data_IF_178244691582
#
_entry.id   IF_178244691582
#
_cell.length_a   1.000
_cell.length_b   1.000
_cell.length_c   1.000
_cell.angle_alpha   90.00
_cell.angle_beta   90.00
_cell.angle_gamma   90.00
#
_symmetry.space_group_name_H-M   'P 1'
#
loop_
_entity.id
_entity.type
_entity.pdbx_description
1 polymer ?
#
# COMPACT_ATOMS: atom_id res chain seq x y z
N UNK A 1 -28.94 3.81 -3.80
CA UNK A 1 -27.62 3.89 -3.94
C UNK A 1 -27.13 2.73 -3.71
N UNK A 2 -26.17 2.19 -4.44
CA UNK A 2 -26.08 1.02 -4.26
C UNK A 2 -24.50 0.67 -3.11
N UNK A 3 -24.95 1.86 -2.24
CA UNK A 3 -24.11 1.65 -0.77
C UNK A 3 -24.70 1.08 0.29
N UNK A 4 -23.87 -0.04 1.01
CA UNK A 4 -24.44 -0.03 1.95
C UNK A 4 -24.30 0.90 3.00
N UNK A 5 -25.41 0.59 4.32
CA UNK A 5 -25.68 1.44 5.41
C UNK A 5 -24.63 1.92 6.01
N UNK A 6 -24.30 3.52 6.31
CA UNK A 6 -22.94 3.79 6.75
C UNK A 6 -22.61 3.03 8.53
N UNK A 7 -23.94 2.91 8.81
CA UNK A 7 -23.50 2.44 10.56
C UNK A 7 -22.25 0.93 9.95
N UNK A 8 -23.41 0.47 8.89
CA UNK A 8 -22.98 -0.92 8.75
C UNK A 8 -21.10 -1.36 7.62
N UNK A 9 -20.76 0.17 7.01
CA UNK A 9 -19.69 0.32 6.86
C UNK A 9 -18.82 0.85 7.83
N UNK A 10 -18.75 1.73 8.74
CA UNK A 10 -18.19 1.71 10.05
C UNK A 10 -17.67 0.78 11.00
N UNK A 11 -18.44 -0.41 11.49
CA UNK A 11 -18.60 -1.58 11.91
C UNK A 11 -17.62 -2.31 11.07
N UNK A 12 -18.09 -2.74 9.63
CA UNK A 12 -16.80 -3.57 9.22
C UNK A 12 -15.47 -2.64 9.11
N UNK A 13 -15.47 -1.81 8.47
CA UNK A 13 -14.04 -0.65 8.45
C UNK A 13 -13.34 -1.34 9.39
N UNK A 14 -13.75 -1.09 10.66
CA UNK A 14 -13.07 -1.13 12.50
C UNK A 14 -12.74 -3.00 12.56
N UNK A 15 -13.88 -3.74 11.83
CA UNK A 15 -13.63 -5.14 12.18
C UNK A 15 -12.43 -5.64 11.36
N UNK A 16 -12.51 -5.38 9.97
CA UNK A 16 -11.59 -5.36 9.06
C UNK A 16 -10.17 -5.14 9.85
N UNK A 17 -10.11 -3.73 9.92
CA UNK A 17 -8.82 -2.96 10.41
C UNK A 17 -8.46 -4.06 11.73
N UNK A 18 -9.20 -4.37 12.84
CA UNK A 18 -8.71 -5.25 13.64
C UNK A 18 -8.09 -6.58 13.07
N UNK A 19 -8.88 -6.89 12.30
CA UNK A 19 -9.10 -8.67 11.84
C UNK A 19 -7.31 -8.74 11.18
N UNK A 20 -7.37 -8.00 9.98
CA UNK A 20 -6.33 -7.48 9.11
C UNK A 20 -4.81 -7.59 10.54
N UNK A 21 -4.63 -6.96 11.20
CA UNK A 21 -3.31 -6.53 12.30
C UNK A 21 -3.58 -7.56 12.96
N UNK A 22 -4.31 -8.44 13.47
CA UNK A 22 -4.39 -9.51 14.05
C UNK A 22 -3.80 -10.72 13.42
N UNK A 23 -3.80 -10.87 12.16
CA UNK A 23 -3.42 -11.51 10.90
C UNK A 23 -1.56 -11.43 10.75
N UNK A 24 -1.76 -10.33 11.00
CA UNK A 24 -0.38 -9.48 10.23
C UNK A 24 0.32 -9.85 11.75
N UNK A 25 -0.10 -9.74 12.71
CA UNK A 25 0.93 -10.22 13.99
C UNK A 25 1.08 -8.55 14.51
N UNK A 26 0.16 -7.20 14.23
CA UNK A 26 0.77 -6.41 14.84
C UNK A 26 -0.89 -5.28 15.29
N UNK A 27 -1.45 -6.30 16.32
CA UNK A 27 -2.56 -5.40 16.46
C UNK A 27 -2.96 -4.31 16.47
N UNK A 28 -4.11 -3.33 16.05
CA UNK A 28 -4.68 -2.33 15.69
C UNK A 28 -4.47 -1.75 17.37
N UNK A 29 -3.83 -0.66 18.28
CA UNK A 29 -3.43 -0.49 19.29
C UNK A 29 -4.55 0.49 19.94
N UNK A 30 -4.95 1.73 18.56
CA UNK A 30 -5.65 2.63 18.97
C UNK A 30 -6.24 3.20 17.64
N UNK A 31 -7.93 3.80 17.23
CA UNK A 31 -7.67 3.94 16.25
C UNK A 31 -9.62 4.74 16.44
N UNK A 32 -9.53 5.16 15.22
CA UNK A 32 -11.60 6.14 15.22
C UNK A 32 -11.62 5.69 14.03
N UNK A 33 -13.14 6.06 13.70
CA UNK A 33 -13.91 5.93 12.31
C UNK A 33 -15.03 7.13 12.40
N UNK A 34 -15.04 7.65 11.57
CA UNK A 34 -15.86 9.05 11.64
C UNK A 34 -16.21 9.09 10.38
N UNK A 35 -18.20 9.47 10.23
CA UNK A 35 -18.76 10.40 9.27
C UNK A 35 -19.60 11.10 9.16
N UNK A 36 -19.62 12.02 8.62
CA UNK A 36 -20.26 13.56 8.49
C UNK A 36 -21.54 14.02 7.48
N UNK A 37 -22.55 13.96 8.23
CA UNK A 37 -23.75 14.41 7.36
C UNK A 37 -24.47 15.34 7.81
N UNK A 38 -24.86 16.58 7.46
CA UNK A 38 -25.60 17.52 7.97
C UNK A 38 -26.24 18.35 6.59
N UNK A 39 -27.55 18.34 6.96
CA UNK A 39 -28.82 19.24 6.25
C UNK A 39 -28.62 20.67 6.75
N UNK A 40 -28.64 21.82 6.52
CA UNK A 40 -29.03 22.89 7.03
C UNK A 40 -30.23 23.49 6.57
N UNK A 41 -30.71 24.41 7.45
CA UNK A 41 -32.21 25.04 7.61
C UNK A 41 -32.07 25.24 5.70
N UNK A 42 -30.98 25.72 5.07
CA UNK A 42 -31.48 26.37 3.43
C UNK A 42 -31.69 25.02 2.53
N UNK A 43 -31.64 24.12 3.04
CA UNK A 43 -31.48 22.21 2.16
C UNK A 43 -30.31 21.67 1.85
N UNK A 44 -29.59 22.92 1.91
CA UNK A 44 -27.90 22.57 1.02
C UNK A 44 -27.42 21.57 2.58
N UNK A 45 -26.83 20.46 2.04
CA UNK A 45 -26.12 19.22 2.60
C UNK A 45 -24.62 19.54 2.34
N UNK A 46 -24.07 19.09 3.45
CA UNK A 46 -23.02 19.22 3.85
C UNK A 46 -22.08 17.67 4.00
N UNK A 47 -21.54 16.85 3.81
CA UNK A 47 -21.10 15.76 4.11
C UNK A 47 -20.19 15.06 3.32
N UNK A 48 -19.74 13.56 3.77
CA UNK A 48 -18.80 12.88 3.27
C UNK A 48 -19.30 11.51 3.05
N UNK A 49 -19.65 10.93 2.17
CA UNK A 49 -19.74 8.91 1.83
C UNK A 49 -18.96 8.39 2.09
N UNK A 50 -17.49 8.81 1.84
CA UNK A 50 -16.05 7.63 1.96
C UNK A 50 -15.94 7.81 3.78
N UNK A 51 -15.62 7.33 4.47
CA UNK A 51 -15.83 7.21 5.92
C UNK A 51 -14.32 7.70 6.18
N UNK A 52 -13.76 8.69 6.74
CA UNK A 52 -12.22 8.37 7.25
C UNK A 52 -12.41 7.53 8.50
N UNK A 53 -11.39 6.84 8.36
CA UNK A 53 -10.77 5.86 9.38
C UNK A 53 -9.41 6.37 9.62
N UNK A 54 -9.06 6.11 10.90
CA UNK A 54 -7.86 6.40 11.20
C UNK A 54 -7.19 5.39 11.88
N UNK A 55 -5.80 4.41 11.74
CA UNK A 55 -5.99 3.61 12.97
C UNK A 55 -4.12 4.10 13.25
N UNK A 56 -3.75 3.71 15.03
CA UNK A 56 -2.55 3.98 15.12
C UNK A 56 -1.92 3.42 16.25
N UNK A 57 -0.59 3.58 16.23
CA UNK A 57 0.55 3.39 16.77
C UNK A 57 1.55 3.70 17.05
N UNK A 58 2.40 2.94 18.18
CA UNK A 58 3.76 3.24 18.75
C UNK A 58 5.21 2.64 18.37
N UNK A 59 6.04 3.02 17.61
CA UNK A 59 7.31 2.12 16.89
C UNK A 59 8.55 2.84 17.46
N UNK A 60 9.29 1.88 17.21
CA UNK A 60 10.70 2.62 17.57
C UNK A 60 11.50 2.05 16.46
N UNK A 61 12.63 3.39 16.19
CA UNK A 61 13.77 3.30 15.09
C UNK A 61 14.52 3.58 15.68
N UNK A 62 15.87 2.96 15.45
CA UNK A 62 17.46 3.59 15.19
C UNK A 62 17.65 4.91 14.50
N UNK A 63 17.67 6.07 15.06
CA UNK A 63 18.26 7.04 14.82
C UNK A 63 19.03 6.75 13.30
N UNK A 64 20.25 6.18 12.98
CA UNK A 64 21.16 5.87 12.04
C UNK A 64 19.94 5.45 10.47
N UNK A 65 18.65 4.80 10.70
CA UNK A 65 18.06 4.50 10.06
C UNK A 65 16.87 5.29 9.20
N UNK A 66 16.87 6.63 9.86
CA UNK A 66 15.83 7.60 9.57
C UNK A 66 15.97 8.47 7.99
N UNK A 67 17.26 8.81 7.94
CA UNK A 67 17.85 9.30 6.47
C UNK A 67 17.94 8.22 5.79
N UNK A 68 17.20 8.49 4.24
CA UNK A 68 17.29 7.43 3.71
C UNK A 68 18.35 7.40 2.92
N UNK A 69 19.48 6.57 2.36
CA UNK A 69 20.51 6.75 1.70
C UNK A 69 20.24 6.46 0.44
N UNK A 70 20.99 6.59 -0.40
CA UNK A 70 21.34 7.35 -2.01
C UNK A 70 21.75 5.85 -2.73
N UNK A 71 21.06 6.12 -3.91
CA UNK A 71 21.43 4.70 -4.99
C UNK A 71 22.92 5.47 -5.35
N UNK A 72 23.95 4.13 -5.68
CA UNK A 72 24.92 4.27 -6.17
C UNK A 72 25.30 3.38 -7.11
N UNK A 73 26.23 3.39 -8.28
CA UNK A 73 26.70 2.45 -9.10
C UNK A 73 26.50 0.78 -8.35
N UNK A 74 25.97 0.02 -9.09
CA UNK A 74 26.32 -1.54 -8.56
C UNK A 74 25.29 -2.01 -7.49
N UNK A 75 24.42 -1.00 -6.99
CA UNK A 75 23.21 -1.17 -6.12
C UNK A 75 22.37 -2.04 -7.02
N UNK A 76 21.67 -3.14 -6.15
CA UNK A 76 20.30 -3.52 -7.04
C UNK A 76 19.06 -2.94 -5.88
N UNK A 77 18.11 -2.94 -6.96
CA UNK A 77 16.77 -2.75 -6.25
C UNK A 77 16.07 -3.68 -6.30
N UNK A 78 15.17 -4.44 -5.26
CA UNK A 78 14.57 -5.21 -4.80
C UNK A 78 13.24 -5.47 -4.69
N UNK A 79 12.64 -5.75 -5.14
CA UNK A 79 10.79 -5.64 -4.97
C UNK A 79 10.70 -6.48 -3.85
N UNK A 80 10.11 -6.67 -2.82
CA UNK A 80 9.49 -7.48 -1.74
C UNK A 80 7.87 -7.09 -1.88
N UNK A 81 7.09 -8.46 -1.72
CA UNK A 81 5.74 -8.91 -1.61
C UNK A 81 5.09 -9.48 -2.36
N UNK A 82 3.65 -9.33 -2.16
CA UNK A 82 2.49 -9.77 -3.15
C UNK A 82 2.88 -9.58 -5.05
N UNK A 83 1.99 -10.71 -5.44
CA UNK A 83 2.12 -10.14 -7.15
C UNK A 83 0.52 -9.10 -7.28
N UNK A 84 1.36 -8.41 -8.64
CA UNK A 84 0.53 -7.24 -9.09
C UNK A 84 -0.80 -8.00 -9.57
N UNK A 85 -1.90 -7.38 -9.41
CA UNK A 85 -2.92 -7.38 -9.55
C UNK A 85 -3.36 -6.07 -10.35
N UNK A 86 -4.47 -6.20 -11.34
CA UNK A 86 -4.87 -4.79 -12.13
C UNK A 86 -5.86 -4.43 -11.57
N UNK A 87 -5.74 -3.13 -10.43
CA UNK A 87 -6.84 -2.47 -9.54
C UNK A 87 -6.89 -1.09 -10.30
N UNK A 88 -6.33 -1.08 -11.46
CA UNK A 88 -6.61 0.74 -11.75
C UNK A 88 -5.14 1.12 -12.27
N UNK A 89 -4.91 2.30 -12.81
CA UNK A 89 -4.10 3.13 -12.62
C UNK A 89 -3.54 4.69 -11.89
N UNK A 90 -3.24 4.77 -11.07
CA UNK A 90 -2.79 5.75 -10.62
C UNK A 90 -3.59 6.93 -9.84
N UNK A 91 -4.68 7.82 -10.21
CA UNK A 91 -6.40 8.40 -9.94
C UNK A 91 -7.15 7.73 -10.47
N UNK A 92 -7.09 6.72 -11.35
CA UNK A 92 -7.84 5.38 -12.16
C UNK A 92 -7.96 4.64 -10.76
N UNK A 93 -7.38 4.25 -9.93
CA UNK A 93 -6.93 3.36 -9.13
C UNK A 93 -8.78 3.01 -8.31
N UNK A 94 -8.81 1.76 -7.77
CA UNK A 94 -10.19 1.78 -6.96
C UNK A 94 -9.95 2.56 -5.76
N UNK A 95 -9.05 2.91 -5.13
CA UNK A 95 -9.03 3.37 -4.16
C UNK A 95 -8.67 5.05 -4.00
N UNK A 96 -8.78 5.58 -5.09
CA UNK A 96 -9.00 7.32 -5.70
C UNK A 96 -10.22 7.47 -6.43
N UNK A 97 -11.15 6.41 -6.76
CA UNK A 97 -12.72 6.75 -7.20
C UNK A 97 -13.54 7.13 -6.43
N UNK A 98 -14.35 7.43 -6.28
CA UNK A 98 -15.67 7.60 -5.04
C UNK A 98 -16.00 6.20 -5.35
N UNK A 99 -17.15 6.10 -3.92
CA UNK A 99 -17.97 4.93 -3.41
C UNK A 99 -18.95 4.91 -4.61
N UNK A 100 -18.98 3.53 -5.17
CA UNK A 100 -19.80 3.32 -5.36
C UNK A 100 -19.73 3.80 -7.45
N UNK A 101 -18.90 4.06 -7.85
CA UNK A 101 -18.23 4.42 -9.15
C UNK A 101 -17.24 3.59 -10.17
N UNK A 102 -16.91 2.47 -9.27
CA UNK A 102 -15.61 1.39 -9.39
C UNK A 102 -16.62 0.68 -10.39
N UNK A 103 -15.86 -0.03 -11.03
CA UNK A 103 -16.55 -1.28 -11.91
C UNK A 103 -15.99 -2.47 -10.73
N UNK A 104 -17.32 -3.49 -11.03
CA UNK A 104 -17.30 -4.66 -10.32
C UNK A 104 -16.01 -5.50 -10.18
N UNK A 105 -15.11 -5.46 -11.22
CA UNK A 105 -13.90 -6.18 -11.56
C UNK A 105 -12.82 -5.44 -10.56
N UNK A 106 -12.72 -4.42 -11.25
CA UNK A 106 -12.09 -3.52 -10.09
C UNK A 106 -11.86 -3.72 -8.74
N UNK A 107 -13.29 -3.04 -7.87
CA UNK A 107 -13.30 -3.99 -6.33
C UNK A 107 -12.79 -4.76 -6.28
N UNK A 108 -13.27 -6.22 -7.17
CA UNK A 108 -13.15 -7.53 -7.05
C UNK A 108 -11.29 -7.55 -7.16
N UNK A 109 -10.44 -7.29 -7.91
CA UNK A 109 -8.95 -6.91 -8.13
C UNK A 109 -8.29 -6.33 -6.70
N UNK A 110 -8.99 -5.14 -5.87
CA UNK A 110 -8.90 -4.47 -5.30
C UNK A 110 -8.62 -5.41 -3.30
N UNK A 111 -9.86 -5.53 -3.72
CA UNK A 111 -10.12 -7.11 -2.49
C UNK A 111 -8.63 -8.04 -2.37
N UNK A 112 -8.43 -8.61 -3.29
CA UNK A 112 -7.22 -9.96 -3.79
C UNK A 112 -6.34 -8.89 -3.53
N UNK A 113 -5.88 -7.91 -3.25
CA UNK A 113 -4.19 -7.36 -3.36
C UNK A 113 -4.40 -7.44 -1.49
N UNK A 114 -5.17 -7.22 -0.31
CA UNK A 114 -5.32 -7.39 0.42
C UNK A 114 -4.41 -9.17 1.11
N UNK A 115 -3.10 -9.09 1.61
CA UNK A 115 -2.83 -10.18 2.24
C UNK A 115 -1.77 -9.85 3.60
N UNK A 116 -2.65 -10.05 4.73
CA UNK A 116 -1.97 -9.93 5.95
C UNK A 116 -0.42 -10.56 6.47
N UNK A 117 -0.87 -12.14 5.60
CA UNK A 117 0.60 -13.40 5.54
C UNK A 117 1.59 -12.99 4.60
N UNK A 118 1.28 -12.25 3.54
CA UNK A 118 2.70 -11.66 3.10
C UNK A 118 3.01 -10.52 3.48
N UNK A 119 2.68 -9.53 3.99
CA UNK A 119 2.92 -8.65 5.01
C UNK A 119 3.87 -8.84 6.24
N UNK A 120 3.13 -9.91 6.97
CA UNK A 120 4.18 -10.42 7.76
C UNK A 120 5.78 -11.05 7.24
N UNK A 121 5.64 -11.87 5.97
CA UNK A 121 6.38 -12.10 5.50
C UNK A 121 7.61 -11.17 5.37
N UNK A 122 7.21 -10.14 4.73
CA UNK A 122 8.17 -9.00 4.54
C UNK A 122 8.81 -8.08 5.36
N UNK A 123 7.38 -8.04 6.70
CA UNK A 123 7.95 -7.37 7.93
C UNK A 123 9.16 -8.28 8.59
N UNK A 124 8.96 -9.96 8.33
CA UNK A 124 9.84 -10.23 8.94
C UNK A 124 11.56 -10.23 8.17
N UNK A 125 11.29 -10.18 6.69
CA UNK A 125 12.74 -10.15 5.84
C UNK A 125 13.35 -8.55 6.47
N UNK A 126 12.58 -7.33 6.54
CA UNK A 126 13.25 -6.12 6.93
C UNK A 126 13.50 -6.59 8.46
N UNK A 127 12.83 -6.97 9.19
CA UNK A 127 13.50 -7.20 10.66
C UNK A 127 14.80 -7.56 10.39
N UNK A 128 14.78 -9.03 9.67
CA UNK A 128 16.08 -9.83 9.62
C UNK A 128 17.62 -9.13 9.18
N UNK A 129 17.16 -8.34 8.23
CA UNK A 129 17.89 -6.98 7.59
C UNK A 129 18.46 -6.03 9.10
N UNK A 130 17.60 -5.78 9.39
CA UNK A 130 18.08 -4.82 10.52
C UNK A 130 18.55 -5.38 11.75
N UNK A 131 18.07 -6.70 11.92
CA UNK A 131 18.97 -7.81 13.45
C UNK A 131 20.62 -8.01 12.63
N UNK A 132 21.05 -7.87 11.39
CA UNK A 132 22.57 -7.96 10.97
C UNK A 132 22.84 -6.75 11.35
N UNK A 133 22.93 -5.99 11.96
CA UNK A 133 22.98 -4.64 12.41
C UNK A 133 24.13 -3.81 11.82
N UNK A 134 25.54 -3.63 11.89
CA UNK A 134 26.44 -2.78 10.52
C UNK A 134 26.43 -3.87 9.37
N UNK A 135 26.15 -5.28 9.05
CA UNK A 135 26.43 -5.70 8.05
C UNK A 135 24.31 -5.65 7.31
N UNK A 136 23.18 -4.94 7.78
CA UNK A 136 22.04 -4.96 7.28
C UNK A 136 22.55 -4.22 5.67
N UNK A 137 22.09 -4.93 4.53
CA UNK A 137 22.37 -4.58 3.27
C UNK A 137 21.00 -3.25 2.52
N UNK A 138 20.20 -3.37 3.70
CA UNK A 138 19.36 -2.04 2.90
C UNK A 138 19.40 -0.73 3.46
N UNK A 139 19.61 -0.15 2.20
CA UNK A 139 20.09 1.54 2.53
C UNK A 139 19.08 2.18 2.04
N UNK A 140 17.75 1.89 1.54
CA UNK A 140 16.82 2.40 1.34
C UNK A 140 15.53 1.37 1.27
N UNK A 141 14.25 1.53 1.62
CA UNK A 141 13.18 1.41 1.85
C UNK A 141 12.19 1.96 1.27
N UNK A 142 11.09 1.71 0.23
CA UNK A 142 9.89 2.66 -0.33
C UNK A 142 9.05 1.81 -0.50
N UNK A 143 7.56 1.85 0.36
CA UNK A 143 6.50 1.21 0.25
C UNK A 143 6.22 1.27 -1.26
N UNK A 144 5.15 0.32 -1.63
CA UNK A 144 4.66 0.46 -3.44
C UNK A 144 3.13 0.39 -3.36
N UNK A 145 2.92 1.97 -3.52
CA UNK A 145 1.13 2.48 -3.63
C UNK A 145 0.69 2.81 -5.39
N UNK A 146 0.11 3.78 -5.08
CA UNK A 146 -0.10 4.51 -6.08
C UNK A 146 1.38 5.02 -7.25
N UNK A 147 0.74 4.50 -8.39
CA UNK A 147 2.11 4.81 -9.52
C UNK A 147 2.86 3.86 -9.80
N UNK A 148 2.50 2.45 -8.51
CA UNK A 148 3.35 1.43 -8.50
C UNK A 148 4.90 1.17 -8.67
N UNK A 149 5.40 0.31 -9.34
CA UNK A 149 7.06 0.70 -10.10
C UNK A 149 7.36 1.36 -10.58
N UNK A 150 6.82 2.00 -11.18
CA UNK A 150 7.03 3.62 -11.70
C UNK A 150 7.53 4.50 -10.50
N UNK A 151 6.65 4.33 -10.18
CA UNK A 151 7.05 5.29 -8.67
C UNK A 151 8.10 5.25 -7.68
N UNK A 152 8.09 4.02 -7.41
CA UNK A 152 9.26 3.25 -6.30
C UNK A 152 10.27 2.96 -6.89
N UNK A 153 10.25 2.54 -7.88
CA UNK A 153 11.59 2.04 -8.74
C UNK A 153 12.89 3.33 -9.32
N UNK A 154 11.92 4.22 -10.02
CA UNK A 154 12.19 5.42 -10.42
C UNK A 154 12.83 6.22 -8.84
N UNK A 155 12.10 6.67 -7.69
CA UNK A 155 12.80 7.25 -6.24
C UNK A 155 13.80 6.37 -5.79
N UNK A 156 13.71 5.29 -5.99
CA UNK A 156 15.00 4.62 -5.37
C UNK A 156 15.92 4.43 -6.34
N UNK A 157 16.20 4.93 -7.42
CA UNK A 157 16.95 4.97 -8.39
C UNK A 157 17.55 6.24 -8.48
N UNK A 158 16.88 7.34 -8.25
CA UNK A 158 17.10 8.51 -8.63
C UNK A 158 18.28 9.37 -8.88
N UNK A 159 19.43 9.12 -8.02
CA UNK A 159 20.96 9.40 -8.11
C UNK A 159 21.60 8.62 -9.13
N UNK A 160 21.42 7.10 -9.28
CA UNK A 160 22.30 6.54 -10.13
C UNK A 160 21.50 5.80 -11.52
N UNK A 161 20.71 6.34 -11.48
CA UNK A 161 19.78 5.74 -12.69
C UNK A 161 19.43 3.92 -12.05
N UNK A 162 18.60 3.87 -13.57
CA UNK A 162 18.23 1.95 -13.40
C UNK A 162 18.17 1.56 -14.44
N UNK A 163 18.89 -0.21 -14.48
CA UNK A 163 17.98 -0.78 -15.51
C UNK A 163 16.83 -1.42 -14.59
N UNK A 164 15.61 -1.59 -15.49
CA UNK A 164 14.67 -2.49 -14.80
C UNK A 164 14.35 -3.48 -15.91
N UNK A 165 13.96 -4.98 -15.44
CA UNK A 165 13.42 -5.68 -15.83
C UNK A 165 12.15 -6.09 -16.22
N UNK A 166 11.02 -5.72 -16.83
CA UNK A 166 9.42 -5.66 -15.96
C UNK A 166 8.86 -7.42 -16.52
N UNK A 167 9.66 -7.89 -16.85
CA UNK A 167 9.45 -9.81 -16.98
C UNK A 167 9.62 -10.33 -15.85
N UNK A 168 10.14 -9.68 -14.80
CA UNK A 168 10.80 -10.26 -13.34
C UNK A 168 9.38 -9.60 -12.22
N UNK A 169 9.24 -8.37 -13.02
CA UNK A 169 7.40 -8.17 -11.60
C UNK A 169 6.71 -9.75 -11.89
N UNK A 170 6.56 -9.84 -10.56
CA UNK A 170 5.41 -10.90 -10.38
C UNK A 170 4.19 -10.97 -10.29
N UNK A 171 3.53 -11.57 -11.49
CA UNK A 171 1.97 -11.22 -11.56
C UNK A 171 1.06 -12.05 -11.07
N UNK A 172 0.24 -11.30 -10.28
CA UNK A 172 -1.58 -12.09 -10.08
C UNK A 172 -2.16 -12.37 -10.97
N UNK A 173 -2.55 -11.59 -11.85
CA UNK A 173 -2.78 -11.72 -13.40
C UNK A 173 -1.83 -11.97 -14.51
N UNK A 174 -1.89 -12.64 -14.86
CA UNK A 174 -1.25 -13.24 -16.02
C UNK A 174 -1.60 -11.95 -17.69
N UNK A 175 -2.98 -11.30 -17.57
CA UNK A 175 -3.11 -10.51 -18.61
C UNK A 175 -2.96 -9.13 -18.54
N UNK A 176 -2.09 -8.54 -17.17
CA UNK A 176 -2.04 -6.80 -17.08
C UNK A 176 -0.95 -6.79 -18.51
N UNK A 177 -1.65 -5.61 -19.11
CA UNK A 177 -0.70 -5.14 -19.88
C UNK A 177 0.35 -4.27 -19.44
N UNK A 178 1.84 -4.05 -20.31
CA UNK A 178 3.08 -3.23 -19.56
C UNK A 178 2.78 -2.67 -18.98
N UNK A 179 2.04 -1.37 -18.99
CA UNK A 179 1.96 -0.25 -18.94
C UNK A 179 0.75 -0.49 -17.32
N UNK A 180 -0.44 -1.87 -17.45
CA UNK A 180 -0.35 -1.73 -15.93
C UNK A 180 0.64 -2.18 -15.11
N UNK A 181 1.48 -2.86 -15.66
CA UNK A 181 2.35 -3.77 -14.73
C UNK A 181 2.85 -2.77 -14.34
N UNK A 182 3.22 -1.61 -15.13
CA UNK A 182 4.57 -0.46 -14.89
C UNK A 182 3.95 0.61 -13.94
N UNK A 183 2.67 0.70 -13.89
CA UNK A 183 2.01 1.72 -13.16
C UNK A 183 0.57 1.05 -12.32
N UNK A 184 0.37 0.13 -12.45
CA UNK A 184 -1.00 0.33 -11.45
C UNK A 184 -0.26 0.09 -9.74
N UNK A 185 -0.98 0.02 -8.87
CA UNK A 185 -0.94 0.33 -7.62
C UNK A 185 -1.21 -1.20 -7.28
N UNK A 186 -0.37 -1.12 -6.40
CA UNK A 186 0.04 -2.78 -5.96
C UNK A 186 -0.04 -2.76 -4.02
N UNK A 187 -0.49 -3.42 -3.33
CA UNK A 187 -0.49 -3.65 -2.13
C UNK A 187 0.86 -4.66 -1.62
N UNK A 188 1.14 -4.76 0.12
CA UNK A 188 1.70 -5.97 0.94
C UNK A 188 2.87 -5.81 -0.01
N UNK A 189 3.38 -4.97 -0.48
CA UNK A 189 4.84 -4.50 -1.36
C UNK A 189 5.79 -3.46 -0.90
N UNK A 190 6.81 -3.47 -0.98
CA UNK A 190 8.25 -2.74 -0.87
C UNK A 190 9.12 -3.00 -2.07
N UNK A 191 9.94 -1.48 -2.45
CA UNK A 191 11.24 -1.80 -3.00
C UNK A 191 12.27 -1.52 -1.91
N UNK A 192 13.26 -1.82 -1.98
CA UNK A 192 14.53 -2.19 -1.34
C UNK A 192 15.54 -1.71 -2.08
N UNK A 193 16.38 -0.71 -1.72
CA UNK A 193 18.04 -0.51 -2.43
C UNK A 193 18.59 -1.51 -1.26
N UNK A 194 19.55 -1.62 -2.37
CA UNK A 194 20.57 -2.51 -1.33
C UNK A 194 22.02 -2.70 -1.66
N UNK A 195 22.52 -2.33 -1.06
CA UNK A 195 23.83 -2.21 -1.16
C UNK A 195 25.14 -3.69 -1.40
#
# INVERSE_FOLDING_TARGET
SNLAPSLAVEIRASDGASDYGNKFGEPVVLGFTRSFDLTLPSGERWGWIKKIMFTGGIGQIEARHIEKGEAEKGMLIVQVGGPAYGIGVSGGSASSKLQGENEEELDFNAVQRGDAEMEQKMNRVIRACIEMDDHNPIVSVHDQGAGGPANVLKELGEKAGGKIELRRIKLGDPTLSVLKIWIAEYQERCGFLIG
#
